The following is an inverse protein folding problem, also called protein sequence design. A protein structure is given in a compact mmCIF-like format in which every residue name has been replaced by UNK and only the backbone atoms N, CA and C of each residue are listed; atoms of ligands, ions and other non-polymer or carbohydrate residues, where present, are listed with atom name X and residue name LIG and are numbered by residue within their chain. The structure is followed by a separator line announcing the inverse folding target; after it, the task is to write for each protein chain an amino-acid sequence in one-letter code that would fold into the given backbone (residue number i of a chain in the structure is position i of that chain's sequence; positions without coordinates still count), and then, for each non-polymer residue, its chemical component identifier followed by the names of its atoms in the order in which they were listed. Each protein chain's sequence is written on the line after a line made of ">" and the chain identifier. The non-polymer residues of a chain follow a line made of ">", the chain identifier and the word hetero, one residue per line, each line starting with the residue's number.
data_IF_454840407119
#
_entry.id   IF_454840407119
#
_cell.length_a   1.000
_cell.length_b   1.000
_cell.length_c   1.000
_cell.angle_alpha   90.00
_cell.angle_beta   90.00
_cell.angle_gamma   90.00
#
_symmetry.space_group_name_H-M   'P 1'
#
loop_
_entity.id
_entity.type
_entity.pdbx_description
1 polymer ?
#
# COMPACT_ATOMS: atom_id res chain seq x y z
N UNK A 1 12.64 -1.59 6.39
CA UNK A 1 12.12 -2.43 6.70
C UNK A 1 11.90 -1.64 8.79
N UNK A 2 13.06 -1.27 9.04
CA UNK A 2 12.37 -0.15 10.56
C UNK A 2 11.57 0.80 10.37
N UNK A 3 11.21 1.42 9.14
CA UNK A 3 10.43 3.08 9.25
C UNK A 3 8.47 2.45 9.67
N UNK A 4 8.45 1.01 9.19
CA UNK A 4 7.08 0.25 8.98
C UNK A 4 6.64 0.02 10.29
N UNK A 5 7.17 -0.58 11.41
CA UNK A 5 7.03 -1.33 12.39
C UNK A 5 6.71 0.04 13.43
N UNK A 6 7.52 1.13 13.03
CA UNK A 6 7.07 2.36 13.94
C UNK A 6 5.93 2.76 13.74
N UNK A 7 5.42 2.84 12.71
CA UNK A 7 4.10 3.34 12.17
C UNK A 7 2.90 2.69 12.76
N UNK A 8 3.15 1.28 12.86
CA UNK A 8 1.92 0.00 13.74
C UNK A 8 2.15 0.61 15.16
N UNK A 9 3.28 0.78 15.54
CA UNK A 9 3.51 0.69 17.49
C UNK A 9 2.15 1.99 17.67
N UNK A 10 2.19 3.41 16.76
CA UNK A 10 1.50 4.39 17.19
C UNK A 10 -0.39 4.47 16.89
N UNK A 11 -0.50 3.36 16.00
CA UNK A 11 -1.46 2.61 15.78
C UNK A 11 -2.16 2.06 16.96
N UNK A 12 -1.75 1.18 17.64
CA UNK A 12 -1.85 0.70 18.58
C UNK A 12 -1.96 1.07 19.86
N UNK A 13 -1.82 2.77 20.08
CA UNK A 13 -1.49 3.26 21.19
C UNK A 13 -0.70 2.92 22.78
N UNK A 14 0.13 1.97 21.83
CA UNK A 14 1.17 2.04 22.67
C UNK A 14 2.69 3.19 22.85
N UNK A 15 3.15 3.38 23.78
CA UNK A 15 4.17 4.57 23.92
C UNK A 15 5.49 3.59 23.62
N UNK A 16 6.29 3.94 22.84
CA UNK A 16 7.36 2.76 22.70
C UNK A 16 8.33 2.26 23.43
N UNK A 17 8.38 3.39 25.24
CA UNK A 17 8.90 3.07 25.80
C UNK A 17 8.29 1.68 27.01
N UNK A 18 7.03 1.64 27.00
CA UNK A 18 6.67 0.19 27.44
C UNK A 18 6.06 0.61 29.32
N UNK A 19 5.73 2.18 28.74
CA UNK A 19 5.06 2.42 30.46
C UNK A 19 3.54 2.81 30.39
N UNK A 20 2.75 1.51 31.11
CA UNK A 20 0.78 1.66 31.20
C UNK A 20 0.99 3.11 31.63
N UNK A 21 -0.07 3.87 31.36
CA UNK A 21 -0.38 5.04 31.39
C UNK A 21 -1.39 4.74 32.27
N UNK A 22 -0.92 4.56 33.73
CA UNK A 22 -2.09 4.42 34.86
C UNK A 22 -3.27 5.02 34.49
N UNK A 23 -4.46 4.93 34.57
CA UNK A 23 -5.82 5.57 34.26
C UNK A 23 -6.07 6.15 35.83
N UNK A 24 -5.41 7.52 35.61
CA UNK A 24 -5.29 8.93 37.13
C UNK A 24 -7.05 9.00 36.63
N UNK A 25 -8.43 8.05 37.10
CA UNK A 25 -9.82 9.05 37.30
C UNK A 25 -9.70 10.15 38.68
N UNK A 26 -9.67 10.88 37.95
CA UNK A 26 -9.64 12.36 38.20
C UNK A 26 -10.99 12.28 39.36
N UNK A 27 -10.99 12.04 40.60
CA UNK A 27 -11.83 12.03 41.54
C UNK A 27 -12.83 13.50 41.97
N UNK A 28 -13.97 14.06 40.66
CA UNK A 28 -14.69 15.08 41.13
C UNK A 28 -15.31 15.15 42.08
N UNK A 29 -15.30 15.81 43.29
CA UNK A 29 -15.64 16.02 44.62
C UNK A 29 -16.44 16.86 44.69
N UNK A 30 -18.02 16.72 44.28
CA UNK A 30 -18.70 17.29 44.15
C UNK A 30 -18.84 18.50 46.17
N UNK A 31 -18.75 19.18 46.42
CA UNK A 31 -19.24 19.79 47.71
C UNK A 31 -20.27 20.21 47.79
N UNK A 32 -21.42 20.77 48.48
CA UNK A 32 -22.56 20.40 48.92
C UNK A 32 -22.79 21.41 50.11
N UNK A 33 -22.49 23.03 49.45
CA UNK A 33 -22.70 23.89 50.54
C UNK A 33 -23.83 25.14 50.35
N UNK A 34 -25.02 25.27 50.94
CA UNK A 34 -26.15 26.11 50.63
C UNK A 34 -25.54 27.54 50.90
N UNK A 35 -26.26 29.00 50.22
CA UNK A 35 -25.63 30.08 50.04
C UNK A 35 -25.82 30.82 50.65
N UNK A 36 -25.08 31.71 51.16
CA UNK A 36 -25.20 33.22 52.15
C UNK A 36 -24.30 34.09 50.94
N UNK A 37 -25.10 35.30 50.60
CA UNK A 37 -24.92 36.51 49.65
C UNK A 37 -23.63 37.16 49.96
N UNK A 38 -22.97 38.04 49.04
CA UNK A 38 -23.79 38.68 47.05
C UNK A 38 -22.44 38.31 46.85
N UNK A 39 -21.56 37.70 46.53
CA UNK A 39 -19.82 37.43 45.31
C UNK A 39 -19.89 36.47 44.77
N UNK A 40 -20.94 36.06 44.34
CA UNK A 40 -20.98 34.55 43.39
C UNK A 40 -20.91 34.38 41.97
N UNK A 41 -21.25 36.09 41.24
CA UNK A 41 -20.82 36.54 39.91
C UNK A 41 -19.88 36.47 39.22
N UNK A 42 -18.78 36.51 39.93
CA UNK A 42 -17.45 36.62 39.49
C UNK A 42 -16.93 35.08 39.35
N UNK A 43 -16.73 34.05 40.60
CA UNK A 43 -16.54 32.73 40.11
C UNK A 43 -17.07 31.94 39.30
N UNK A 44 -18.51 32.07 39.51
CA UNK A 44 -19.13 31.09 38.45
C UNK A 44 -18.89 31.65 37.40
N UNK A 45 -18.53 33.16 36.61
CA UNK A 45 -18.30 33.25 35.09
C UNK A 45 -17.00 32.73 34.86
N UNK A 46 -16.16 32.78 35.87
CA UNK A 46 -14.36 32.01 35.80
C UNK A 46 -14.67 30.40 35.19
N UNK A 47 -15.83 29.74 36.44
CA UNK A 47 -16.26 28.40 36.18
C UNK A 47 -16.56 27.97 34.76
N UNK A 48 -17.25 28.89 34.27
CA UNK A 48 -18.66 29.17 33.49
C UNK A 48 -17.32 29.11 31.72
N UNK A 49 -16.41 29.58 31.95
CA UNK A 49 -15.36 30.60 30.72
C UNK A 49 -14.58 28.98 30.56
N UNK A 50 -14.03 28.46 32.15
CA UNK A 50 -12.84 27.36 31.63
C UNK A 50 -14.08 26.12 30.85
N UNK A 51 -15.17 25.97 31.67
CA UNK A 51 -16.05 25.05 31.22
C UNK A 51 -16.11 24.77 29.36
N UNK A 52 -16.84 26.16 28.95
CA UNK A 52 -16.73 26.75 27.94
C UNK A 52 -15.76 26.34 26.73
N UNK A 53 -14.15 26.58 27.57
CA UNK A 53 -13.00 26.34 26.64
C UNK A 53 -12.63 24.78 26.68
N UNK A 54 -13.02 24.22 27.68
CA UNK A 54 -12.42 22.47 27.97
C UNK A 54 -13.51 22.28 27.06
N UNK A 55 -15.29 22.47 26.80
CA UNK A 55 -15.79 21.83 25.81
C UNK A 55 -15.38 22.41 24.34
N UNK A 56 -15.25 23.48 24.15
CA UNK A 56 -14.95 23.76 22.62
C UNK A 56 -12.92 23.02 22.38
N UNK A 57 -12.16 23.13 23.32
CA UNK A 57 -11.43 21.57 22.91
C UNK A 57 -11.51 20.47 22.51
N UNK A 58 -12.71 20.02 23.50
CA UNK A 58 -13.12 18.63 23.11
C UNK A 58 -13.81 18.31 21.84
N UNK A 59 -14.71 19.65 21.52
CA UNK A 59 -14.78 19.25 20.44
C UNK A 59 -14.11 19.76 18.89
N UNK A 60 -12.80 20.43 19.38
CA UNK A 60 -12.05 20.53 18.25
C UNK A 60 -11.15 19.24 18.17
N UNK A 61 -10.94 18.32 19.16
CA UNK A 61 -10.43 16.66 19.41
C UNK A 61 -11.10 16.21 18.78
N UNK A 62 -12.48 16.11 18.67
CA UNK A 62 -12.97 14.91 17.82
C UNK A 62 -13.11 15.47 16.32
N UNK A 63 -13.49 16.63 16.12
CA UNK A 63 -12.97 17.14 14.80
C UNK A 63 -11.68 16.64 14.15
N UNK A 64 -10.73 16.91 14.59
CA UNK A 64 -9.65 16.36 14.30
C UNK A 64 -9.35 14.75 14.59
N UNK A 65 -9.88 13.79 15.16
CA UNK A 65 -10.03 12.75 15.53
C UNK A 65 -10.86 12.31 14.27
N UNK A 66 -11.79 12.88 13.69
CA UNK A 66 -12.77 12.33 12.49
C UNK A 66 -11.53 12.67 11.41
N UNK A 67 -11.41 13.66 11.03
CA UNK A 67 -10.46 13.61 10.18
C UNK A 67 -9.05 13.12 9.57
N UNK A 68 -8.30 12.60 10.74
CA UNK A 68 -7.37 11.70 11.01
C UNK A 68 -8.09 10.41 10.92
N UNK A 69 -9.01 9.94 11.49
CA UNK A 69 -10.14 8.24 10.88
C UNK A 69 -9.99 7.93 9.28
N UNK A 70 -10.59 9.37 9.06
CA UNK A 70 -11.15 9.21 6.98
C UNK A 70 -9.36 9.44 6.66
N UNK A 71 -8.57 10.03 7.10
CA UNK A 71 -6.99 10.08 6.14
C UNK A 71 -6.77 8.99 6.55
N UNK A 72 -6.80 8.35 7.16
CA UNK A 72 -6.14 6.76 7.94
C UNK A 72 -6.59 5.53 6.86
N UNK A 73 -7.86 5.64 7.19
CA UNK A 73 -8.95 4.66 6.09
C UNK A 73 -8.13 5.17 4.41
N UNK A 74 -8.22 6.26 3.90
CA UNK A 74 -7.89 6.62 2.89
C UNK A 74 -6.64 5.77 2.47
N UNK A 75 -5.10 6.33 3.00
CA UNK A 75 -4.13 5.84 2.99
C UNK A 75 -4.08 4.13 2.79
N UNK A 76 -4.99 3.40 3.84
CA UNK A 76 -5.04 1.65 3.63
C UNK A 76 -5.46 1.50 2.18
N UNK A 77 -6.32 1.95 1.92
CA UNK A 77 -7.09 2.55 0.78
C UNK A 77 -6.03 2.34 -0.31
N UNK A 78 -5.47 3.18 -0.75
CA UNK A 78 -4.40 3.87 -1.49
C UNK A 78 -3.33 2.78 -1.46
N UNK A 79 -3.13 2.05 -0.20
CA UNK A 79 -1.50 0.97 -0.22
C UNK A 79 -2.60 -0.12 -0.78
N UNK A 80 -3.49 -0.66 -0.28
CA UNK A 80 -4.24 -1.70 -1.52
C UNK A 80 -3.76 -1.71 -2.84
N UNK A 81 -4.17 -0.43 -3.26
CA UNK A 81 -4.42 -0.23 -4.59
C UNK A 81 -3.00 -0.39 -5.26
N UNK A 82 -2.45 0.37 -4.62
CA UNK A 82 -0.34 -0.13 -5.19
C UNK A 82 -0.07 -1.40 -4.79
N UNK A 83 -0.33 -1.82 -3.79
CA UNK A 83 -0.07 -3.44 -3.95
C UNK A 83 -1.07 -4.33 -5.24
N UNK A 84 -1.77 -4.13 -5.47
CA UNK A 84 -2.38 -4.78 -6.16
C UNK A 84 -2.25 -4.39 -7.84
N UNK A 85 -1.55 -3.01 -8.16
CA UNK A 85 -0.76 -2.76 -9.48
C UNK A 85 0.36 -3.45 -9.27
N UNK A 86 1.12 -3.07 -8.27
CA UNK A 86 2.74 -4.20 -8.20
C UNK A 86 2.09 -5.70 -8.60
N UNK A 87 1.33 -6.21 -8.10
CA UNK A 87 0.90 -7.55 -8.54
C UNK A 87 0.93 -7.74 -9.59
N UNK A 88 -0.12 -6.72 -10.41
CA UNK A 88 0.07 -6.98 -11.58
C UNK A 88 0.38 -6.25 -12.60
N UNK A 89 1.65 -6.06 -12.13
CA UNK A 89 2.92 -5.68 -13.03
C UNK A 89 3.52 -6.66 -12.95
N UNK A 90 4.02 -7.26 -11.68
CA UNK A 90 4.84 -8.58 -11.15
C UNK A 90 4.25 -9.49 -12.19
N UNK A 91 3.30 -9.92 -12.22
CA UNK A 91 2.88 -11.20 -13.67
C UNK A 91 3.11 -10.75 -14.50
N UNK A 92 4.48 -12.17 -14.85
CA UNK A 92 4.95 -11.77 -16.03
C UNK A 92 4.28 -11.44 -16.98
N UNK A 93 4.34 -10.65 -18.21
CA UNK A 93 3.95 -10.30 -19.06
C UNK A 93 4.23 -11.66 -20.08
N UNK A 94 3.96 -12.31 -20.02
CA UNK A 94 3.27 -13.89 -21.33
C UNK A 94 3.27 -13.20 -22.68
N UNK A 95 4.35 -12.77 -23.22
CA UNK A 95 4.59 -12.88 -24.73
C UNK A 95 3.78 -14.10 -25.15
N UNK A 96 2.65 -13.87 -25.74
CA UNK A 96 2.15 -14.95 -26.59
C UNK A 96 3.36 -15.21 -27.30
N UNK A 97 3.01 -16.59 -27.66
CA UNK A 97 4.49 -17.98 -28.30
C UNK A 97 5.83 -17.08 -28.32
N UNK A 98 6.38 -16.73 -26.98
CA UNK A 98 7.40 -16.08 -26.73
C UNK A 98 8.76 -17.23 -27.62
N UNK A 99 9.71 -16.22 -27.97
CA UNK A 99 11.03 -16.71 -28.35
C UNK A 99 11.78 -17.60 -26.71
N UNK A 100 11.63 -18.73 -27.90
CA UNK A 100 12.39 -19.70 -26.50
C UNK A 100 13.38 -19.41 -26.36
N UNK A 101 14.31 -18.52 -26.07
CA UNK A 101 15.87 -18.00 -26.67
C UNK A 101 15.95 -16.91 -25.71
N UNK A 102 15.07 -15.71 -25.85
CA UNK A 102 15.38 -14.28 -25.53
C UNK A 102 13.97 -14.56 -24.52
N UNK A 103 12.81 -14.93 -24.51
CA UNK A 103 12.01 -14.76 -23.82
C UNK A 103 10.98 -13.66 -23.45
N UNK A 104 11.36 -12.67 -24.92
CA UNK A 104 10.96 -11.14 -24.64
C UNK A 104 10.23 -10.62 -25.64
N UNK A 105 10.25 -11.50 -27.26
CA UNK A 105 9.42 -11.53 -27.80
C UNK A 105 8.85 -12.51 -28.63
N UNK A 106 7.76 -12.13 -29.64
CA UNK A 106 6.93 -13.04 -30.01
C UNK A 106 7.68 -13.88 -31.07
N UNK A 107 7.69 -15.28 -31.06
CA UNK A 107 8.36 -16.15 -32.06
C UNK A 107 7.58 -15.79 -32.94
N UNK A 108 8.30 -15.77 -34.44
CA UNK A 108 7.73 -15.77 -35.79
C UNK A 108 8.80 -16.00 -36.44
N UNK A 109 9.32 -16.97 -36.17
CA UNK A 109 9.95 -17.96 -37.32
C UNK A 109 10.39 -19.20 -37.18
N UNK A 110 10.01 -20.06 -38.18
CA UNK A 110 9.51 -21.77 -37.93
C UNK A 110 11.13 -22.23 -38.47
N UNK A 111 11.59 -23.19 -37.65
CA UNK A 111 12.93 -24.20 -38.11
C UNK A 111 12.28 -24.98 -38.86
N UNK A 112 12.77 -24.91 -40.53
CA UNK A 112 12.44 -26.29 -41.41
C UNK A 112 14.19 -27.26 -40.99
N UNK A 113 13.25 -28.72 -40.95
CA UNK A 113 12.49 -29.17 -41.55
C UNK A 113 11.44 -29.37 -40.73
N UNK A 114 11.97 -29.09 -39.42
CA UNK A 114 11.08 -30.04 -37.95
C UNK A 114 9.66 -28.87 -37.98
N UNK A 115 9.17 -28.08 -38.72
CA UNK A 115 8.48 -26.75 -37.99
C UNK A 115 7.98 -26.16 -36.97
N UNK A 116 8.82 -26.33 -35.88
CA UNK A 116 8.88 -25.93 -34.92
C UNK A 116 8.90 -24.59 -35.09
N UNK A 117 7.61 -23.49 -34.21
CA UNK A 117 8.20 -21.85 -34.46
C UNK A 117 8.71 -21.51 -32.99
N UNK A 118 9.77 -21.26 -32.98
CA UNK A 118 10.97 -21.30 -31.83
C UNK A 118 11.48 -20.18 -31.38
N UNK A 119 11.66 -19.21 -32.30
CA UNK A 119 12.50 -18.33 -32.62
C UNK A 119 11.98 -16.77 -32.84
N UNK A 120 12.37 -15.29 -32.67
CA UNK A 120 11.70 -14.13 -32.75
C UNK A 120 12.82 -13.67 -34.01
N UNK A 121 12.78 -12.99 -34.92
CA UNK A 121 13.56 -12.41 -35.76
C UNK A 121 15.31 -12.28 -35.73
N UNK A 122 15.41 -11.27 -34.70
CA UNK A 122 16.73 -11.16 -34.20
C UNK A 122 17.46 -12.72 -33.23
N UNK A 123 16.89 -12.93 -33.16
CA UNK A 123 17.34 -14.39 -32.46
C UNK A 123 17.92 -15.40 -33.41
N UNK A 124 16.99 -15.53 -34.64
CA UNK A 124 17.23 -16.31 -35.56
C UNK A 124 18.46 -15.47 -36.66
N UNK A 125 18.75 -14.58 -36.34
CA UNK A 125 20.00 -13.82 -37.34
C UNK A 125 21.51 -14.91 -36.68
N UNK A 126 21.22 -15.38 -35.33
CA UNK A 126 22.95 -15.63 -34.95
C UNK A 126 23.50 -17.11 -35.54
N UNK A 127 24.68 -16.59 -35.83
CA UNK A 127 25.09 -17.70 -36.79
C UNK A 127 25.57 -18.59 -35.91
N UNK A 128 25.03 -19.41 -34.72
CA UNK A 128 24.70 -20.32 -33.77
C UNK A 128 23.55 -21.46 -33.68
N UNK A 129 22.80 -21.09 -34.58
CA UNK A 129 21.71 -20.97 -34.43
C UNK A 129 21.70 -22.43 -35.64
N UNK A 130 22.35 -23.51 -35.61
CA UNK A 130 22.38 -24.33 -36.43
C UNK A 130 21.53 -25.61 -36.36
N UNK A 131 20.77 -25.67 -34.95
CA UNK A 131 19.63 -26.98 -34.62
C UNK A 131 18.43 -25.96 -33.64
N UNK A 132 17.23 -26.97 -34.32
CA UNK A 132 16.11 -26.24 -33.42
C UNK A 132 16.10 -26.23 -31.89
N UNK A 133 16.03 -25.00 -31.15
CA UNK A 133 15.67 -25.57 -29.76
C UNK A 133 15.23 -26.37 -29.03
N UNK A 134 14.06 -26.47 -29.97
CA UNK A 134 12.94 -27.79 -29.50
C UNK A 134 13.20 -29.18 -29.76
N UNK A 135 13.62 -29.08 -30.25
CA UNK A 135 13.70 -30.61 -31.07
C UNK A 135 15.09 -31.33 -31.47
N UNK A 136 16.01 -30.10 -31.74
CA UNK A 136 17.59 -30.51 -32.05
C UNK A 136 18.19 -30.78 -33.31
N UNK A 137 16.66 -30.72 -34.14
CA UNK A 137 17.00 -31.12 -35.75
C UNK A 137 17.43 -30.29 -36.05
N UNK A 138 18.76 -30.33 -36.96
CA UNK A 138 19.63 -29.49 -37.64
C UNK A 138 18.61 -28.82 -38.60
N UNK A 139 18.79 -27.16 -38.32
CA UNK A 139 17.81 -26.68 -39.35
C UNK A 139 18.89 -26.28 -41.08
N UNK A 140 17.48 -26.65 -41.92
CA UNK A 140 18.13 -26.40 -43.46
C UNK A 140 17.54 -24.53 -43.88
N UNK A 141 16.51 -24.35 -43.21
CA UNK A 141 15.77 -23.16 -43.55
C UNK A 141 15.37 -22.19 -42.13
N UNK A 142 15.48 -20.99 -42.06
CA UNK A 142 14.53 -20.50 -41.10
C UNK A 142 13.69 -19.56 -41.92
N UNK A 143 11.97 -19.76 -41.69
CA UNK A 143 11.05 -19.17 -42.35
C UNK A 143 10.31 -18.08 -41.44
N UNK A 144 10.59 -16.53 -41.66
CA UNK A 144 9.70 -15.74 -40.78
C UNK A 144 8.31 -15.83 -41.03
N UNK A 145 7.31 -15.85 -40.22
CA UNK A 145 5.77 -15.89 -40.95
C UNK A 145 5.40 -14.20 -40.12
N UNK A 146 4.81 -13.94 -40.46
CA UNK A 146 3.48 -12.56 -40.28
C UNK A 146 2.36 -12.97 -39.87
N UNK A 147 1.62 -12.54 -39.03
CA UNK A 147 0.07 -13.05 -38.41
C UNK A 147 -0.47 -11.39 -38.92
N UNK A 148 -1.61 -11.58 -39.78
CA UNK A 148 -2.56 -10.32 -39.76
C UNK A 148 -2.66 -9.53 -38.84
#
# INVERSE_FOLDING_TARGET
>A
EGQVAQLDQWARGLDPNGHAEEDQQVQVTQSTAAPSSPSVEHLTYAHDHGVLEVSSLQQQLLAVQRVKEALHQENLELQRRLHERELKEAEPHQVPHACVVCLSSSANVVCLPCKHLALCGPCSEHDDMTSCPICRIDIDELMQIFTP
#
